data_IF_542983428025
#
_entry.id   IF_542983428025
#
_cell.length_a   1.000
_cell.length_b   1.000
_cell.length_c   1.000
_cell.angle_alpha   90.00
_cell.angle_beta   90.00
_cell.angle_gamma   90.00
#
_symmetry.space_group_name_H-M   'P 1'
#
loop_
_entity.id
_entity.type
_entity.pdbx_description
1 polymer ?
#
# COMPACT_ATOMS: atom_id res chain seq x y z
N UNK A 1 35.03 -21.20 -40.82
CA UNK A 1 34.79 -19.28 -40.35
C UNK A 1 34.39 -19.31 -38.52
N UNK A 2 34.82 -19.94 -37.69
CA UNK A 2 34.66 -20.28 -36.58
C UNK A 2 34.45 -18.68 -35.34
N UNK A 3 33.42 -18.43 -34.64
CA UNK A 3 32.90 -17.15 -34.12
C UNK A 3 32.67 -17.46 -32.84
N UNK A 4 33.38 -18.21 -32.19
CA UNK A 4 32.92 -18.37 -29.96
C UNK A 4 33.30 -16.83 -30.32
N UNK A 5 32.62 -16.13 -29.70
CA UNK A 5 32.93 -14.76 -28.51
C UNK A 5 32.19 -14.51 -27.71
N UNK A 6 31.91 -15.27 -27.15
CA UNK A 6 31.97 -14.46 -25.53
C UNK A 6 33.08 -14.59 -24.84
N UNK A 7 33.34 -13.34 -24.57
CA UNK A 7 33.62 -12.57 -23.50
C UNK A 7 33.42 -11.53 -22.35
N UNK A 8 32.99 -11.63 -21.44
CA UNK A 8 32.78 -10.55 -20.64
C UNK A 8 33.37 -10.08 -19.93
N UNK A 9 34.00 -8.73 -20.20
CA UNK A 9 34.45 -7.61 -19.14
C UNK A 9 34.60 -6.45 -19.38
N UNK A 10 33.48 -6.30 -19.23
CA UNK A 10 33.33 -4.49 -18.92
C UNK A 10 33.69 -4.14 -17.33
N UNK A 11 34.70 -4.02 -17.41
CA UNK A 11 35.43 -3.49 -16.07
C UNK A 11 36.22 -2.64 -16.65
N UNK A 12 36.31 -1.17 -16.13
CA UNK A 12 35.69 -0.39 -14.78
C UNK A 12 35.72 1.19 -14.91
N UNK A 13 35.06 2.01 -14.53
CA UNK A 13 35.28 3.26 -14.49
C UNK A 13 35.95 3.78 -13.47
N UNK A 14 37.09 4.42 -13.41
CA UNK A 14 37.92 4.94 -12.72
C UNK A 14 37.34 6.21 -11.54
N UNK A 15 37.91 6.18 -10.48
CA UNK A 15 37.92 6.87 -8.85
C UNK A 15 37.79 8.32 -9.04
N UNK A 16 36.68 9.11 -8.39
CA UNK A 16 36.95 9.78 -7.70
C UNK A 16 36.62 11.46 -8.44
N UNK A 17 35.56 11.92 -7.90
CA UNK A 17 34.57 13.23 -7.95
C UNK A 17 34.36 13.79 -6.95
N UNK A 18 35.36 13.61 -5.74
CA UNK A 18 35.34 14.64 -4.47
C UNK A 18 35.05 16.15 -4.95
N UNK A 19 33.83 16.73 -4.47
CA UNK A 19 33.80 17.87 -4.73
C UNK A 19 32.93 18.17 -2.96
N UNK A 20 33.32 18.41 -2.08
CA UNK A 20 32.76 19.07 -0.70
C UNK A 20 32.12 20.22 -1.52
N UNK A 21 30.74 20.98 -1.02
CA UNK A 21 30.31 21.65 0.67
C UNK A 21 29.52 22.24 -0.07
N UNK A 22 28.62 22.90 0.98
CA UNK A 22 28.44 22.74 2.50
C UNK A 22 26.57 23.23 2.42
N UNK A 23 26.13 22.48 3.92
CA UNK A 23 24.55 23.26 3.90
C UNK A 23 23.17 22.67 3.90
N UNK A 24 23.17 22.54 5.39
CA UNK A 24 21.80 22.66 4.90
C UNK A 24 20.43 21.70 4.24
N UNK A 25 20.38 20.10 3.98
CA UNK A 25 19.12 19.95 4.39
C UNK A 25 19.07 18.69 4.87
N UNK A 26 18.36 19.48 6.19
CA UNK A 26 18.07 18.37 6.74
C UNK A 26 16.88 17.62 6.20
N UNK A 27 17.25 16.37 5.76
CA UNK A 27 15.89 15.66 4.77
C UNK A 27 15.28 15.07 6.62
N UNK A 28 14.38 16.59 6.83
CA UNK A 28 12.81 16.02 7.38
C UNK A 28 12.58 14.44 6.67
N UNK A 29 12.74 13.87 7.38
CA UNK A 29 11.72 13.07 7.60
C UNK A 29 10.46 13.08 6.88
N UNK A 30 10.87 13.37 5.39
CA UNK A 30 9.38 13.63 4.77
C UNK A 30 8.85 12.62 4.79
N UNK A 31 8.01 12.29 5.92
CA UNK A 31 6.80 11.00 6.40
C UNK A 31 6.32 10.80 4.61
N UNK A 32 6.59 9.53 4.13
CA UNK A 32 6.33 8.89 2.96
C UNK A 32 5.14 8.95 3.41
N UNK A 33 3.68 9.37 3.05
CA UNK A 33 3.10 8.77 2.95
C UNK A 33 2.28 7.28 3.03
N UNK A 34 2.51 6.38 3.75
CA UNK A 34 2.57 4.95 3.07
C UNK A 34 0.98 5.29 2.82
N UNK A 35 0.94 5.19 1.30
CA UNK A 35 -0.06 4.66 1.02
C UNK A 35 -0.34 3.32 1.00
N UNK A 36 -1.10 3.50 2.25
CA UNK A 36 -1.89 2.54 2.53
C UNK A 36 -2.77 2.36 1.69
N UNK A 37 -2.36 1.65 0.86
CA UNK A 37 -3.40 1.22 -0.47
C UNK A 37 -4.60 -0.14 -0.24
N UNK A 38 -5.47 0.44 0.66
CA UNK A 38 -6.48 0.05 1.53
C UNK A 38 -7.69 1.03 1.18
N UNK A 39 -7.29 2.08 -0.06
CA UNK A 39 -8.10 2.68 -0.50
C UNK A 39 -9.02 2.26 -1.99
N UNK A 40 -8.89 1.16 -1.65
CA UNK A 40 -9.89 0.34 -2.77
C UNK A 40 -11.55 -0.24 -2.04
N UNK A 41 -11.61 -0.05 -0.73
CA UNK A 41 -13.41 -0.25 0.32
C UNK A 41 -13.21 0.74 1.07
N UNK A 42 -14.10 1.63 0.38
CA UNK A 42 -14.58 2.53 1.78
C UNK A 42 -14.86 2.12 2.56
N UNK A 43 -15.03 3.04 4.07
CA UNK A 43 -15.15 2.52 5.69
C UNK A 43 -16.32 1.57 5.06
N UNK A 44 -16.00 0.51 6.29
CA UNK A 44 -17.61 0.08 6.85
C UNK A 44 -18.44 1.03 7.30
N UNK A 45 -19.85 1.04 6.76
CA UNK A 45 -20.54 1.62 7.63
C UNK A 45 -20.87 1.08 9.13
N UNK A 46 -21.94 1.88 10.27
CA UNK A 46 -22.14 1.79 11.28
C UNK A 46 -22.88 0.12 11.50
N UNK A 47 -22.85 -1.02 11.91
CA UNK A 47 -23.24 -2.38 12.26
C UNK A 47 -25.39 -1.81 12.23
N UNK A 48 -25.92 -1.78 11.60
CA UNK A 48 -27.24 -2.17 12.01
C UNK A 48 -27.45 -2.63 13.45
N UNK A 49 -28.56 -2.11 13.70
CA UNK A 49 -29.31 -2.49 15.38
C UNK A 49 -29.31 -3.98 14.98
N UNK A 50 -29.50 -4.82 16.56
CA UNK A 50 -29.74 -6.44 16.59
C UNK A 50 -30.91 -6.33 16.25
N UNK A 51 -30.86 -7.60 15.50
CA UNK A 51 -32.26 -8.29 14.84
C UNK A 51 -33.66 -8.25 16.10
N UNK A 52 -32.68 -9.23 17.13
CA UNK A 52 -33.39 -9.23 18.61
C UNK A 52 -32.71 -8.47 19.40
N UNK A 53 -33.08 -8.24 20.71
CA UNK A 53 -33.04 -7.56 21.51
C UNK A 53 -32.48 -8.67 23.00
N UNK A 54 -32.46 -10.16 22.41
CA UNK A 54 -32.55 -11.35 23.34
C UNK A 54 -32.70 -12.63 22.74
N UNK A 55 -31.49 -13.55 22.96
CA UNK A 55 -31.23 -14.30 22.19
C UNK A 55 -30.20 -14.44 20.95
N UNK A 56 -29.94 -14.97 19.89
CA UNK A 56 -29.53 -14.91 19.14
C UNK A 56 -29.86 -13.99 17.29
N UNK A 57 -29.52 -13.20 17.77
CA UNK A 57 -29.71 -11.97 17.13
C UNK A 57 -28.71 -11.58 15.41
N UNK A 58 -28.75 -10.97 14.75
CA UNK A 58 -27.80 -10.81 13.73
C UNK A 58 -28.38 -9.43 13.38
N UNK A 59 -27.06 -8.74 13.11
CA UNK A 59 -26.71 -6.89 13.23
C UNK A 59 -26.10 -7.29 11.58
N UNK A 60 -25.79 -6.40 9.92
CA UNK A 60 -25.73 -6.08 9.51
C UNK A 60 -25.04 -4.64 8.95
N UNK A 61 -24.34 -4.64 7.90
CA UNK A 61 -23.55 -3.01 7.80
C UNK A 61 -22.87 -3.67 6.30
N UNK A 62 -23.14 -2.34 5.47
CA UNK A 62 -22.35 -2.33 4.01
C UNK A 62 -21.14 -1.49 4.08
N UNK A 63 -20.33 -1.59 2.97
CA UNK A 63 -19.71 -0.76 2.69
C UNK A 63 -19.79 -0.67 0.98
N UNK A 64 -18.82 0.88 0.67
CA UNK A 64 -19.27 1.03 -1.15
C UNK A 64 -17.27 0.70 -1.10
N UNK A 65 -17.07 -0.24 -2.24
CA UNK A 65 -15.96 -0.81 -2.35
C UNK A 65 -15.59 -0.18 -3.74
N UNK A 66 -16.58 0.77 -4.06
CA UNK A 66 -16.19 1.44 -5.58
C UNK A 66 -17.35 1.67 -6.14
N UNK A 67 -17.47 2.35 -7.36
CA UNK A 67 -18.29 2.46 -8.41
C UNK A 67 -19.38 1.68 -8.65
N UNK A 68 -19.61 0.47 -8.23
CA UNK A 68 -20.43 -0.60 -8.95
C UNK A 68 -20.29 -1.57 -8.21
N UNK A 69 -19.87 -2.16 -6.47
CA UNK A 69 -19.80 -2.65 -5.80
C UNK A 69 -20.15 -2.10 -4.22
N UNK A 70 -21.15 -2.73 -4.16
CA UNK A 70 -21.23 -2.66 -2.39
C UNK A 70 -21.16 -4.10 -1.82
N UNK A 71 -20.42 -4.36 -0.82
CA UNK A 71 -19.76 -5.24 0.37
C UNK A 71 -21.03 -5.27 1.50
N UNK A 72 -21.69 -6.73 1.79
CA UNK A 72 -22.68 -6.69 2.85
C UNK A 72 -21.75 -7.30 3.56
N UNK A 73 -21.42 -7.24 5.44
CA UNK A 73 -21.78 -8.20 6.01
C UNK A 73 -22.68 -8.28 7.04
N UNK A 74 -22.60 -9.61 7.66
CA UNK A 74 -24.00 -10.02 9.09
C UNK A 74 -22.65 -10.50 9.86
N UNK A 75 -22.84 -9.94 11.34
CA UNK A 75 -22.59 -10.70 12.44
C UNK A 75 -23.31 -11.12 13.10
N UNK A 76 -23.36 -12.19 14.35
CA UNK A 76 -24.16 -12.18 15.67
C UNK A 76 -23.84 -11.72 16.24
N UNK A 77 -25.11 -10.78 17.21
CA UNK A 77 -24.89 -10.79 18.31
C UNK A 77 -26.05 -11.23 19.18
#
# INVERSE_FOLDING_TARGET
>A
YDSTSDDSNFLNPPRGWDHTAPGHRTFETKEQPEYDSTDGEGDWSLWSVCSVTCGNGNQKRTRSCGYACTATESRTC
#
